data_IF_843101683054
#
_entry.id   IF_843101683054
#
_cell.length_a   1.000
_cell.length_b   1.000
_cell.length_c   1.000
_cell.angle_alpha   90.00
_cell.angle_beta   90.00
_cell.angle_gamma   90.00
#
_symmetry.space_group_name_H-M   'P 1'
#
loop_
_entity.id
_entity.type
_entity.pdbx_description
1 polymer ?
#
# COMPACT_ATOMS: atom_id res chain seq x y z
N UNK A 1 10.22 8.56 4.65
CA UNK A 1 9.61 7.88 3.57
C UNK A 1 9.52 8.65 2.19
N UNK A 2 9.06 7.48 1.30
CA UNK A 2 9.74 7.48 -0.33
C UNK A 2 8.57 7.28 -0.64
N UNK A 3 7.77 7.66 -2.26
CA UNK A 3 6.71 6.96 -2.26
C UNK A 3 6.92 6.91 -4.02
N UNK A 4 7.03 5.12 -4.73
CA UNK A 4 7.24 5.34 -6.02
C UNK A 4 6.24 4.78 -6.52
N UNK A 5 6.28 5.11 -8.08
CA UNK A 5 5.51 4.29 -8.74
C UNK A 5 6.06 3.20 -9.26
N UNK A 6 5.76 1.86 -9.37
CA UNK A 6 6.09 0.09 -10.14
C UNK A 6 4.99 -0.15 -10.69
N UNK A 7 5.05 -0.05 -11.69
CA UNK A 7 3.97 0.07 -12.84
C UNK A 7 2.72 1.26 -12.75
N UNK A 8 1.56 0.09 -12.32
CA UNK A 8 0.22 0.70 -11.98
C UNK A 8 -0.03 0.97 -10.43
N UNK A 9 0.99 0.48 -9.53
CA UNK A 9 0.84 0.77 -8.59
C UNK A 9 1.37 1.67 -7.43
N UNK A 10 0.95 2.65 -6.72
CA UNK A 10 1.94 3.01 -5.71
C UNK A 10 2.62 2.29 -4.47
N UNK A 11 3.80 2.41 -4.54
CA UNK A 11 4.48 1.38 -3.11
C UNK A 11 5.24 2.47 -2.51
N UNK A 12 5.26 2.49 -1.12
CA UNK A 12 5.43 3.29 0.05
C UNK A 12 6.88 2.61 0.72
N UNK A 13 7.83 2.93 1.05
CA UNK A 13 8.88 2.61 1.72
C UNK A 13 9.06 3.13 2.67
N UNK A 14 8.80 3.20 4.26
CA UNK A 14 9.02 3.79 5.57
C UNK A 14 9.89 3.04 6.46
N UNK A 15 11.19 3.72 5.61
CA UNK A 15 12.69 3.81 6.36
C UNK A 15 12.79 4.08 8.20
N UNK A 16 12.67 3.20 8.95
CA UNK A 16 12.79 3.58 10.60
C UNK A 16 12.86 2.54 11.43
N UNK A 17 12.77 2.22 12.80
CA UNK A 17 12.62 1.58 13.90
C UNK A 17 12.16 0.21 13.46
N UNK A 18 10.73 0.64 12.71
CA UNK A 18 9.87 -0.75 12.54
C UNK A 18 10.79 -1.28 11.11
N UNK A 19 11.31 -2.33 10.89
CA UNK A 19 11.40 -3.15 10.14
C UNK A 19 10.55 -3.90 8.79
N UNK A 20 10.60 -3.67 7.29
CA UNK A 20 9.43 -4.01 6.18
C UNK A 20 8.43 -2.78 6.22
N UNK A 21 8.26 -1.87 7.29
CA UNK A 21 7.27 -1.02 7.34
C UNK A 21 6.49 -0.17 6.06
N UNK A 22 6.04 -0.07 5.70
CA UNK A 22 5.29 0.19 4.02
C UNK A 22 3.84 0.20 3.49
N UNK A 23 3.52 0.59 3.00
CA UNK A 23 2.29 0.06 1.64
C UNK A 23 2.41 -0.11 0.39
N UNK A 24 1.54 -1.24 -0.64
CA UNK A 24 1.45 -0.67 -1.75
C UNK A 24 -0.19 -0.63 -2.18
N UNK A 25 -0.64 0.59 -2.58
CA UNK A 25 -1.84 0.63 -3.43
C UNK A 25 -2.16 0.38 -4.58
N UNK A 26 -3.60 -0.18 -5.25
CA UNK A 26 -3.13 0.01 -6.79
C UNK A 26 -4.67 -0.44 -6.61
N UNK A 27 -5.31 -0.13 -7.92
CA UNK A 27 -7.02 0.24 -8.62
C UNK A 27 -6.96 -1.18 -9.15
N UNK A 28 -8.27 -1.78 -8.45
CA UNK A 28 -9.12 -2.87 -9.41
C UNK A 28 -10.55 -2.35 -10.08
N UNK A 29 -11.01 -2.08 -11.25
CA UNK A 29 -12.07 -1.72 -11.42
C UNK A 29 -12.40 -0.07 -10.58
N UNK A 30 -13.29 -0.32 -9.99
CA UNK A 30 -14.30 0.39 -8.89
C UNK A 30 -13.64 0.38 -7.81
N UNK A 31 -12.98 -0.28 -7.58
CA UNK A 31 -11.91 -0.78 -6.23
C UNK A 31 -10.54 -0.20 -6.13
N UNK A 32 -10.43 0.24 -4.69
CA UNK A 32 -8.98 0.89 -4.15
C UNK A 32 -8.85 0.18 -3.22
N UNK A 33 -7.39 -0.82 -3.67
CA UNK A 33 -6.32 -1.72 -2.97
C UNK A 33 -5.65 -0.93 -2.09
N UNK A 34 -5.41 -1.27 -0.65
CA UNK A 34 -4.60 -1.22 0.15
C UNK A 34 -3.77 -2.17 0.75
N UNK A 35 -1.71 -2.66 0.89
CA UNK A 35 -1.90 -3.44 1.48
C UNK A 35 -0.56 -2.50 1.98
N UNK A 36 -0.78 -2.84 3.42
CA UNK A 36 0.00 -1.99 4.64
C UNK A 36 0.80 -3.26 5.86
N UNK A 37 1.80 -2.99 5.65
CA UNK A 37 3.05 -3.89 5.90
C UNK A 37 3.93 -3.10 6.98
N UNK A 38 4.11 -4.03 8.11
CA UNK A 38 4.88 -3.81 9.22
C UNK A 38 5.71 -5.07 9.95
N UNK A 39 7.04 -5.10 10.32
CA UNK A 39 7.28 -6.59 11.24
C UNK A 39 7.17 -7.92 10.36
N UNK A 40 6.47 -7.98 8.90
CA UNK A 40 6.48 -9.24 8.88
C UNK A 40 4.82 -9.14 8.56
N UNK A 41 4.19 -8.31 9.38
CA UNK A 41 2.13 -8.57 9.55
C UNK A 41 2.14 -7.72 8.29
N UNK A 42 1.09 -8.46 7.66
CA UNK A 42 -0.01 -7.65 6.55
C UNK A 42 -1.40 -7.22 7.06
N UNK A 43 -1.76 -6.17 6.85
CA UNK A 43 -3.05 -5.71 7.00
C UNK A 43 -3.78 -5.45 5.05
N UNK A 44 -4.95 -5.97 4.76
CA UNK A 44 -5.31 -5.45 3.62
C UNK A 44 -6.70 -4.73 3.38
N UNK A 45 -6.99 -3.71 2.78
CA UNK A 45 -7.95 -2.89 2.97
C UNK A 45 -8.36 -2.90 1.30
N UNK A 46 -9.97 -2.37 1.05
CA UNK A 46 -10.51 -2.78 -0.24
C UNK A 46 -11.44 -1.29 0.15
N UNK A 47 -11.44 -0.26 -0.64
CA UNK A 47 -12.60 0.54 -0.80
C UNK A 47 -13.04 0.63 -2.17
N UNK A 48 -14.45 0.97 -2.38
CA UNK A 48 -15.11 1.76 -3.34
C UNK A 48 -15.22 2.59 -3.35
N UNK A 49 -15.28 2.92 -4.93
CA UNK A 49 -15.23 4.71 -5.30
C UNK A 49 -17.09 4.74 -5.36
N UNK A 50 -16.99 5.56 -4.23
CA UNK A 50 -18.33 6.57 -4.73
C UNK A 50 -18.46 7.26 -5.08
N UNK A 51 -19.74 7.80 -5.69
CA UNK A 51 -19.63 8.99 -6.64
C UNK A 51 -20.20 9.87 -5.85
#
# INVERSE_FOLDING_TARGET
>A
TIVTWDEDKLVCVQKGEKEGRGWTQWIEGDEMHLEIRACGVKCKQVFKKVQ
#
